data_IF_293470944163
#
_entry.id   IF_293470944163
#
_cell.length_a   1.000
_cell.length_b   1.000
_cell.length_c   1.000
_cell.angle_alpha   90.00
_cell.angle_beta   90.00
_cell.angle_gamma   90.00
#
_symmetry.space_group_name_H-M   'P 1'
#
loop_
_entity.id
_entity.type
_entity.pdbx_description
1 polymer ?
#
# COMPACT_ATOMS: atom_id res chain seq x y z
N UNK A 1 -5.38 18.73 13.40
CA UNK A 1 -3.93 18.25 13.09
C UNK A 1 -4.73 17.19 11.97
N UNK A 2 -4.80 16.88 10.81
CA UNK A 2 -5.12 16.43 9.83
C UNK A 2 -4.62 14.68 10.47
N UNK A 3 -5.76 13.68 10.59
CA UNK A 3 -5.46 12.26 10.96
C UNK A 3 -5.05 12.05 10.13
N UNK A 4 -4.62 10.56 9.63
CA UNK A 4 -4.52 9.87 8.33
C UNK A 4 -5.41 8.83 8.75
N UNK A 5 -6.36 8.41 7.85
CA UNK A 5 -7.44 7.08 7.68
C UNK A 5 -6.73 6.15 7.61
N UNK A 6 -5.70 6.16 7.15
CA UNK A 6 -5.06 4.61 7.53
C UNK A 6 -4.36 4.30 8.90
N UNK A 7 -3.75 5.28 9.23
CA UNK A 7 -3.46 5.25 10.53
C UNK A 7 -4.38 4.74 11.81
N UNK A 8 -5.26 5.39 11.26
CA UNK A 8 -6.55 5.21 12.59
C UNK A 8 -6.95 3.46 12.92
N UNK A 9 -6.00 2.82 11.84
CA UNK A 9 -6.70 1.04 11.83
C UNK A 9 -5.24 0.14 12.49
N UNK A 10 -4.12 1.01 12.45
CA UNK A 10 -2.78 0.60 12.84
C UNK A 10 -2.45 0.24 14.55
N UNK A 11 -2.20 -0.71 14.26
CA UNK A 11 -1.71 -1.27 15.88
C UNK A 11 -0.44 -1.74 15.45
N UNK A 12 0.70 -0.97 16.44
CA UNK A 12 2.06 -0.99 16.51
C UNK A 12 2.55 -2.41 17.28
N UNK A 13 2.97 -3.33 17.21
CA UNK A 13 3.42 -4.44 18.25
C UNK A 13 5.07 -3.96 18.81
N UNK A 14 4.88 -4.72 19.74
CA UNK A 14 6.31 -4.60 20.65
C UNK A 14 7.65 -4.85 20.08
N UNK A 15 7.86 -5.95 18.99
CA UNK A 15 8.54 -6.18 18.07
C UNK A 15 8.90 -5.25 16.76
N UNK A 16 8.05 -4.14 16.53
CA UNK A 16 8.24 -2.98 15.90
C UNK A 16 7.47 -3.54 14.40
N UNK A 17 6.71 -4.39 14.49
CA UNK A 17 5.55 -4.62 13.08
C UNK A 17 4.41 -3.85 13.65
N UNK A 18 3.91 -3.49 12.11
CA UNK A 18 2.79 -3.25 12.58
C UNK A 18 1.37 -4.13 11.97
N UNK A 19 0.43 -4.06 12.66
CA UNK A 19 -0.60 -4.60 11.73
C UNK A 19 -2.13 -4.16 11.68
N UNK A 20 -3.02 -4.31 10.64
CA UNK A 20 -4.18 -3.67 10.22
C UNK A 20 -5.30 -4.29 11.34
N UNK A 21 -6.15 -3.77 11.64
CA UNK A 21 -7.47 -4.30 12.54
C UNK A 21 -8.85 -3.90 11.47
N UNK A 22 -9.56 -4.37 10.91
CA UNK A 22 -10.74 -4.23 10.39
C UNK A 22 -11.93 -5.16 10.29
N UNK A 23 -12.76 -4.91 11.04
CA UNK A 23 -14.00 -5.70 11.44
C UNK A 23 -12.99 -6.96 12.40
N UNK A 24 -13.27 -8.71 11.68
CA UNK A 24 -12.48 -9.09 12.69
C UNK A 24 -11.52 -10.13 12.15
N UNK A 25 -10.75 -9.20 11.22
CA UNK A 25 -9.66 -9.10 10.36
C UNK A 25 -8.29 -8.64 11.00
N UNK A 26 -7.48 -9.31 11.28
CA UNK A 26 -6.00 -8.68 11.31
C UNK A 26 -5.28 -9.00 10.04
N UNK A 27 -4.52 -7.80 9.98
CA UNK A 27 -3.91 -7.72 8.27
C UNK A 27 -3.00 -7.27 8.74
N UNK A 28 -1.82 -7.95 7.82
CA UNK A 28 -0.21 -8.23 7.80
C UNK A 28 0.07 -8.08 6.33
N UNK A 29 1.57 -7.52 6.52
CA UNK A 29 2.00 -7.39 5.14
C UNK A 29 3.11 -8.64 4.81
N UNK A 30 3.05 -8.74 3.66
CA UNK A 30 4.57 -9.60 3.35
C UNK A 30 4.93 -9.00 2.04
N UNK A 31 6.43 -8.77 2.03
CA UNK A 31 6.98 -8.45 0.82
C UNK A 31 7.52 -9.35 -0.30
N UNK A 32 6.97 -9.13 -0.97
CA UNK A 32 7.31 -9.85 -2.24
C UNK A 32 8.94 -9.01 -3.04
N UNK A 33 9.83 -9.84 -2.97
CA UNK A 33 11.06 -9.20 -3.38
C UNK A 33 11.38 -9.54 -5.38
N UNK A 34 11.27 -8.51 -6.12
CA UNK A 34 11.67 -8.18 -7.39
C UNK A 34 13.10 -7.90 -7.63
N UNK A 35 13.23 -8.98 -8.83
CA UNK A 35 14.80 -9.30 -8.62
C UNK A 35 14.98 -8.74 -10.41
N UNK A 36 16.46 -8.17 -10.10
CA UNK A 36 16.72 -7.60 -11.64
C UNK A 36 18.36 -8.35 -11.69
N UNK A 37 18.37 -8.20 -13.10
CA UNK A 37 19.38 -9.30 -13.53
C UNK A 37 20.23 -7.84 -14.11
N UNK A 38 21.57 -7.80 -13.31
CA UNK A 38 22.24 -6.32 -14.00
C UNK A 38 23.60 -6.99 -14.12
N UNK A 39 24.59 -7.26 -14.89
CA UNK A 39 25.62 -7.14 -15.13
C UNK A 39 25.94 -8.97 -14.81
N UNK A 40 24.98 -9.73 -15.47
CA UNK A 40 24.94 -11.21 -15.00
C UNK A 40 24.52 -11.80 -13.55
N UNK A 41 24.67 -10.95 -12.99
CA UNK A 41 24.12 -11.30 -11.56
C UNK A 41 22.66 -10.97 -11.51
N UNK A 42 21.71 -11.35 -11.01
CA UNK A 42 21.22 -11.83 -10.60
C UNK A 42 20.61 -11.20 -8.90
N UNK A 43 20.30 -9.74 -8.59
CA UNK A 43 19.88 -9.31 -7.35
C UNK A 43 18.66 -8.57 -7.19
N UNK A 44 18.00 -8.31 -5.70
CA UNK A 44 17.16 -7.83 -5.20
C UNK A 44 16.99 -6.61 -5.68
N UNK A 45 15.95 -5.81 -6.26
CA UNK A 45 15.79 -4.57 -6.92
C UNK A 45 15.21 -3.50 -6.26
N UNK A 46 13.73 -4.42 -5.40
CA UNK A 46 12.67 -4.02 -5.29
C UNK A 46 11.80 -4.95 -4.31
N UNK A 47 10.74 -4.64 -3.17
CA UNK A 47 9.79 -5.23 -3.01
C UNK A 47 8.77 -4.88 -3.38
N UNK A 48 7.22 -5.74 -3.12
CA UNK A 48 5.99 -5.39 -3.77
C UNK A 48 5.48 -5.84 -2.35
N UNK A 49 4.40 -4.78 -1.63
CA UNK A 49 3.66 -5.05 -0.26
C UNK A 49 2.62 -5.85 -1.00
N UNK A 50 2.23 -6.93 -0.11
CA UNK A 50 1.05 -7.92 -0.11
C UNK A 50 0.52 -7.97 0.72
N UNK A 51 -1.29 -7.98 0.87
CA UNK A 51 -1.55 -7.95 1.44
C UNK A 51 -1.66 -9.46 2.40
N UNK A 52 -1.18 -9.70 4.17
CA UNK A 52 -2.12 -10.95 4.36
C UNK A 52 -3.16 -10.97 4.98
N UNK A 53 -4.36 -11.14 5.11
CA UNK A 53 -5.40 -11.31 5.97
C UNK A 53 -5.49 -12.69 6.78
N UNK A 54 -6.22 -12.37 8.20
CA UNK A 54 -6.42 -13.47 8.77
C UNK A 54 -7.77 -12.93 9.27
N UNK A 55 -8.47 -14.32 9.59
CA UNK A 55 -9.42 -14.35 10.82
C UNK A 55 -9.60 -15.22 11.61
N UNK A 56 -9.62 -15.20 12.77
CA UNK A 56 -9.12 -15.87 13.81
C UNK A 56 -7.80 -16.68 13.79
N UNK A 57 -7.05 -16.12 13.80
CA UNK A 57 -5.51 -16.74 13.42
C UNK A 57 -5.60 -17.22 12.20
N UNK A 58 -6.64 -17.55 11.44
CA UNK A 58 -6.66 -18.18 9.98
C UNK A 58 -6.07 -17.22 9.23
N UNK A 59 -4.96 -17.97 7.92
CA UNK A 59 -4.69 -17.00 7.03
C UNK A 59 -5.80 -17.57 5.83
N UNK A 60 -6.44 -16.02 5.48
CA UNK A 60 -7.26 -15.96 4.31
C UNK A 60 -6.73 -15.44 3.20
N UNK A 61 -7.40 -16.22 2.08
CA UNK A 61 -6.70 -15.12 0.63
C UNK A 61 -7.51 -13.66 0.21
N UNK A 62 -6.54 -12.61 0.08
CA UNK A 62 -6.41 -11.49 -0.13
C UNK A 62 -7.88 -11.24 -1.35
N UNK A 63 -8.42 -12.40 -2.29
CA UNK A 63 -9.26 -12.01 -2.76
C UNK A 63 -10.62 -12.30 -2.28
N UNK A 64 -10.71 -13.15 -1.38
CA UNK A 64 -11.87 -13.12 -0.48
C UNK A 64 -12.38 -12.76 0.54
N UNK A 65 -10.79 -11.86 1.29
CA UNK A 65 -11.09 -10.79 2.15
C UNK A 65 -12.03 -9.48 1.17
N UNK A 66 -11.19 -9.11 -0.02
CA UNK A 66 -11.86 -8.05 -0.89
C UNK A 66 -13.08 -8.17 -0.83
N UNK A 67 -13.71 -9.48 -1.54
CA UNK A 67 -15.50 -9.74 -1.24
C UNK A 67 -15.91 -9.41 0.00
N UNK A 68 -15.63 -9.48 0.96
CA UNK A 68 -16.43 -9.09 2.22
C UNK A 68 -16.61 -7.72 2.33
N UNK A 69 -15.63 -7.01 2.09
CA UNK A 69 -15.45 -5.77 2.21
C UNK A 69 -16.80 -4.69 1.47
N UNK A 70 -17.78 -3.93 1.87
CA UNK A 70 -18.37 -3.53 0.84
C UNK A 70 -18.17 -2.20 0.52
N UNK A 71 -18.62 -1.78 -0.92
CA UNK A 71 -18.21 -1.03 -1.91
C UNK A 71 -18.04 0.08 -1.06
N UNK A 72 -18.44 1.05 -0.03
CA UNK A 72 -18.23 1.97 0.41
C UNK A 72 -17.25 2.32 1.34
N UNK A 73 -16.67 0.92 1.85
CA UNK A 73 -15.60 0.78 2.76
C UNK A 73 -14.31 0.50 1.49
N UNK A 74 -14.37 0.10 0.61
CA UNK A 74 -13.40 -0.59 0.07
C UNK A 74 -11.95 0.78 -0.45
N UNK A 75 -12.10 1.72 -0.32
CA UNK A 75 -11.00 2.86 -0.29
C UNK A 75 -10.37 3.50 1.13
N UNK A 76 -11.19 2.44 2.36
CA UNK A 76 -10.59 3.10 3.63
C UNK A 76 -9.87 1.64 3.82
N UNK A 77 -10.32 0.38 3.18
CA UNK A 77 -9.43 -0.54 3.08
C UNK A 77 -8.28 -1.13 2.49
N UNK A 78 -8.29 -0.51 1.06
CA UNK A 78 -7.02 0.05 0.36
C UNK A 78 -5.87 1.00 1.09
N UNK A 79 -6.59 1.71 1.52
CA UNK A 79 -5.90 2.62 2.06
C UNK A 79 -4.94 2.29 3.35
N UNK A 80 -6.06 1.46 4.26
CA UNK A 80 -5.04 0.74 5.42
C UNK A 80 -4.08 -0.01 5.02
N UNK A 81 -4.35 -0.78 3.38
CA UNK A 81 -3.35 -1.95 3.32
C UNK A 81 -2.27 -1.23 2.82
N UNK A 82 -2.51 -0.22 2.29
CA UNK A 82 -1.11 0.68 1.85
C UNK A 82 -0.54 1.40 2.87
N UNK A 83 -1.25 1.86 3.67
CA UNK A 83 -0.46 2.48 5.05
C UNK A 83 0.65 1.56 5.96
N UNK A 84 -0.31 -0.26 5.83
CA UNK A 84 0.47 -1.04 6.64
C UNK A 84 1.53 -1.37 5.84
N UNK A 85 1.66 -1.14 4.79
CA UNK A 85 2.87 -2.06 3.44
C UNK A 85 4.29 -0.98 4.12
N UNK A 86 4.12 0.42 3.76
CA UNK A 86 4.35 1.81 4.14
C UNK A 86 5.12 1.78 5.16
N UNK A 87 4.94 1.40 6.34
CA UNK A 87 4.87 1.29 7.75
C UNK A 87 5.84 0.24 8.10
N UNK A 88 5.78 -1.00 7.62
CA UNK A 88 6.39 -1.81 7.67
C UNK A 88 7.82 -2.03 6.92
N UNK A 89 7.68 -1.39 5.85
CA UNK A 89 8.90 -1.23 4.95
C UNK A 89 9.61 -0.14 5.21
N UNK A 90 9.24 0.93 6.07
CA UNK A 90 10.12 1.98 6.63
C UNK A 90 10.72 1.07 7.87
N UNK A 91 10.17 0.16 8.84
CA UNK A 91 10.92 -0.70 9.69
C UNK A 91 11.50 -1.40 9.13
N UNK A 92 11.64 -2.46 8.25
CA UNK A 92 12.68 -4.03 7.95
C UNK A 92 12.85 -3.47 6.88
N UNK A 93 12.85 -3.45 5.79
CA UNK A 93 13.25 -3.37 4.32
C UNK A 93 14.50 -2.40 4.07
N UNK A 94 15.72 -2.69 3.59
CA UNK A 94 16.94 -1.82 3.50
C UNK A 94 16.41 -0.86 2.27
N UNK A 95 17.68 0.45 3.05
CA UNK A 95 16.72 1.84 2.26
C UNK A 95 17.39 2.32 1.06
N UNK A 96 18.31 1.16 0.42
CA UNK A 96 18.25 1.37 -1.04
C UNK A 96 17.15 0.61 -2.09
N UNK A 97 16.53 0.06 -1.81
CA UNK A 97 15.32 -0.40 -1.97
C UNK A 97 14.56 0.19 -2.40
N UNK A 98 13.48 0.25 -3.88
CA UNK A 98 12.26 0.49 -3.81
C UNK A 98 11.22 -0.26 -3.53
N UNK A 99 9.56 0.05 -3.00
CA UNK A 99 8.48 -0.55 -2.64
C UNK A 99 7.29 -0.16 -3.16
N UNK A 100 6.94 -1.08 -4.01
CA UNK A 100 5.90 -1.34 -4.88
C UNK A 100 4.48 -1.16 -4.12
N UNK A 101 3.89 -0.73 -4.41
CA UNK A 101 2.25 -0.75 -3.54
C UNK A 101 0.89 -0.39 -4.43
N UNK A 102 0.40 -1.24 -4.58
CA UNK A 102 -0.89 -1.26 -5.07
C UNK A 102 -1.76 -0.41 -5.17
N UNK A 103 -2.47 0.71 -6.50
CA UNK A 103 -3.69 1.48 -6.69
C UNK A 103 -4.49 0.73 -7.33
N UNK A 104 -5.83 1.21 -6.53
CA UNK A 104 -7.09 0.51 -7.10
C UNK A 104 -7.19 1.47 -8.51
N UNK A 105 -7.85 1.11 -9.92
CA UNK A 105 -8.13 2.14 -11.22
C UNK A 105 -8.96 2.65 -10.90
N UNK A 106 -10.03 2.83 -9.77
CA UNK A 106 -10.91 3.41 -9.94
C UNK A 106 -10.81 4.68 -8.80
N UNK A 107 -9.70 4.87 -8.67
CA UNK A 107 -8.98 5.98 -7.23
C UNK A 107 -8.74 7.04 -8.83
N UNK A 108 -8.46 6.60 -9.86
CA UNK A 108 -8.43 8.13 -10.60
C UNK A 108 -9.17 8.13 -11.75
N UNK A 109 -10.42 8.20 -11.28
CA UNK A 109 -11.81 9.17 -11.82
C UNK A 109 -11.81 9.98 -11.13
N UNK A 110 -11.27 10.03 -9.74
CA UNK A 110 -11.74 11.90 -9.10
C UNK A 110 -10.42 11.89 -8.75
N UNK A 111 -10.51 13.44 -8.62
CA UNK A 111 -9.53 14.22 -8.19
C UNK A 111 -9.27 14.55 -6.92
N UNK A 112 -10.67 14.80 -6.61
CA UNK A 112 -10.76 14.97 -4.85
C UNK A 112 -10.40 13.65 -4.09
N UNK A 113 -10.17 12.71 -4.99
CA UNK A 113 -9.92 11.23 -3.94
C UNK A 113 -8.76 11.10 -3.79
N UNK A 114 -7.87 11.29 -5.08
CA UNK A 114 -6.32 11.22 -5.41
C UNK A 114 -5.54 12.53 -5.02
N UNK A 115 -6.26 13.76 -4.41
CA UNK A 115 -5.72 14.35 -3.37
C UNK A 115 -5.88 14.27 -1.88
N UNK A 116 -6.78 13.42 -1.95
CA UNK A 116 -6.89 12.81 -0.74
C UNK A 116 -6.10 11.53 -0.03
N UNK A 117 -5.83 10.57 -0.98
CA UNK A 117 -4.56 10.02 -1.00
C UNK A 117 -3.05 10.61 -0.75
N UNK A 118 -3.05 11.67 -1.73
CA UNK A 118 -1.69 12.20 -1.86
C UNK A 118 -1.15 12.30 -0.30
N UNK A 119 -2.34 13.37 0.25
CA UNK A 119 -2.19 13.75 1.54
C UNK A 119 -2.10 13.09 2.50
N UNK A 120 -2.50 11.80 2.52
CA UNK A 120 -2.76 10.59 3.58
C UNK A 120 -1.30 9.97 3.04
N UNK A 121 -0.46 9.75 2.23
CA UNK A 121 0.47 9.26 2.16
C UNK A 121 1.95 10.20 2.81
N UNK A 122 1.64 11.46 2.12
CA UNK A 122 2.63 12.27 2.92
C UNK A 122 2.48 12.21 4.31
N UNK A 123 1.77 12.13 5.22
CA UNK A 123 1.87 11.63 6.68
C UNK A 123 2.25 10.05 6.88
N UNK A 124 2.07 8.96 6.43
CA UNK A 124 2.03 8.25 6.18
C UNK A 124 3.65 7.92 6.30
N UNK A 125 4.32 8.50 5.23
CA UNK A 125 5.50 8.43 4.78
C UNK A 125 6.77 9.08 5.73
N UNK A 126 6.14 10.11 6.36
CA UNK A 126 6.79 10.68 7.09
C UNK A 126 6.89 9.80 8.53
N UNK A 127 5.74 9.64 9.39
CA UNK A 127 5.47 8.84 10.32
C UNK A 127 6.39 7.34 9.90
N UNK A 128 6.73 6.54 8.80
CA UNK A 128 7.36 5.89 8.45
C UNK A 128 9.20 5.75 8.22
N UNK A 129 9.13 7.13 7.67
CA UNK A 129 10.51 7.63 7.96
C UNK A 129 10.71 6.99 6.46
N UNK A 130 10.07 7.17 5.43
CA UNK A 130 10.32 6.60 4.03
C UNK A 130 10.58 8.01 3.42
N UNK A 131 11.27 7.75 2.21
CA UNK A 131 11.69 8.74 1.63
C UNK A 131 10.45 8.89 0.23
N UNK A 132 9.75 9.39 -0.67
CA UNK A 132 8.87 9.46 -1.25
C UNK A 132 9.36 8.51 -3.17
N UNK A 133 10.76 9.06 -3.02
CA UNK A 133 11.25 8.73 -4.29
C UNK A 133 11.35 7.09 -4.47
N UNK A 134 11.56 6.39 -3.12
CA UNK A 134 11.83 4.86 -2.83
C UNK A 134 10.01 4.03 -3.35
N UNK A 135 8.86 5.03 -3.39
CA UNK A 135 7.88 4.14 -3.36
C UNK A 135 7.21 4.55 -5.00
N UNK A 136 6.94 3.23 -5.59
CA UNK A 136 6.72 2.67 -6.84
C UNK A 136 5.06 2.54 -6.94
N UNK A 137 4.49 3.07 -7.78
CA UNK A 137 2.69 2.77 -7.73
C UNK A 137 2.41 2.34 -8.91
N UNK A 138 1.85 0.52 -8.45
CA UNK A 138 1.45 0.17 -9.38
C UNK A 138 -0.32 0.13 -9.45
N UNK A 139 -0.47 0.11 -10.73
CA UNK A 139 -1.95 0.36 -10.92
C UNK A 139 -2.32 -1.15 -11.98
N UNK A 140 -2.76 -1.71 -11.94
CA UNK A 140 -3.60 -2.63 -12.52
C UNK A 140 -4.20 -2.54 -13.67
N UNK A 141 -4.04 -2.88 -14.72
CA UNK A 141 -4.53 -2.42 -15.98
C UNK A 141 -6.16 -3.25 -16.27
N UNK A 142 -6.80 -2.46 -15.87
CA UNK A 142 -8.23 -2.36 -16.77
C UNK A 142 -8.20 -1.72 -17.75
N UNK A 143 -8.84 -2.39 -18.86
CA UNK A 143 -8.84 -1.37 -19.92
C UNK A 143 -9.67 -0.10 -19.92
N UNK A 144 -8.65 0.74 -20.95
CA UNK A 144 -9.19 1.97 -21.31
C UNK A 144 -10.24 3.05 -21.32
N UNK A 145 -10.00 3.56 -19.99
CA UNK A 145 -10.70 4.96 -19.62
C UNK A 145 -9.72 5.87 -18.94
N UNK A 146 -8.62 5.51 -18.50
CA UNK A 146 -7.49 5.73 -17.14
C UNK A 146 -6.49 6.63 -17.84
N UNK A 147 -5.59 6.91 -19.54
CA UNK A 147 -4.57 7.05 -19.65
C UNK A 147 -4.43 8.63 -19.04
N UNK A 148 -6.08 9.79 -18.94
CA UNK A 148 -5.57 11.33 -19.03
C UNK A 148 -5.45 11.37 -17.40
N UNK A 149 -6.16 10.56 -16.76
CA UNK A 149 -6.29 10.47 -15.57
C UNK A 149 -5.12 9.57 -14.32
N UNK A 150 -4.11 8.80 -15.24
CA UNK A 150 -2.85 8.47 -15.14
C UNK A 150 -1.79 9.46 -15.06
N UNK A 151 -2.16 10.28 -16.20
CA UNK A 151 -1.27 10.83 -16.79
C UNK A 151 -0.80 12.16 -15.68
N UNK A 152 -2.08 12.91 -15.21
CA UNK A 152 -2.32 14.06 -14.27
C UNK A 152 -1.93 13.12 -12.24
N UNK A 153 -1.85 11.84 -12.52
CA UNK A 153 -1.49 11.52 -11.15
C UNK A 153 0.29 11.45 -11.10
N UNK A 154 0.59 10.88 -12.21
CA UNK A 154 2.24 11.00 -12.24
C UNK A 154 2.37 12.13 -12.05
N UNK A 155 2.34 13.30 -12.68
CA UNK A 155 2.25 14.61 -12.65
C UNK A 155 2.65 15.13 -11.45
N UNK A 156 1.97 14.79 -10.08
CA UNK A 156 1.73 15.09 -9.56
C UNK A 156 2.21 14.18 -8.07
N UNK A 157 3.32 13.39 -8.58
CA UNK A 157 3.98 13.02 -7.37
C UNK A 157 5.54 13.20 -7.51
#
# INVERSE_FOLDING_TARGET
MPRSIGLAHIVRLQDGTSEGVWGPYVLKSAFQPIYAFIDGKLSVAAFEGLLRPFRSALPQRPQDFFVTVPPAERFHVETLARTLHLLNAGAFLPRDKRIFVNFAPSLFGDRQLIDAVLRDMRLVLHEARLEASRIVCEVTEQKSVFQEALRQFVDAC
#
